data_IF_416823651948
#
_entry.id   IF_416823651948
#
_cell.length_a   1.000
_cell.length_b   1.000
_cell.length_c   1.000
_cell.angle_alpha   90.00
_cell.angle_beta   90.00
_cell.angle_gamma   90.00
#
_symmetry.space_group_name_H-M   'P 1'
#
loop_
_entity.id
_entity.type
_entity.pdbx_description
1 polymer ?
#
# COMPACT_ATOMS: atom_id res chain seq x y z
N UNK A 1 -23.16 10.97 4.27
CA UNK A 1 -21.24 10.61 3.16
C UNK A 1 -22.06 9.66 2.25
N UNK A 2 -21.63 9.86 1.08
CA UNK A 2 -21.97 9.01 0.09
C UNK A 2 -20.98 7.56 0.32
N UNK A 3 -21.91 6.24 0.32
CA UNK A 3 -21.44 4.86 0.17
C UNK A 3 -20.34 4.92 -1.13
N UNK A 4 -19.45 4.27 -0.49
CA UNK A 4 -18.23 4.08 -1.74
C UNK A 4 -19.25 3.11 -2.61
N UNK A 5 -18.69 3.51 -3.90
CA UNK A 5 -20.00 2.40 -4.97
C UNK A 5 -19.13 0.90 -5.10
N UNK A 6 -19.91 -0.10 -4.72
CA UNK A 6 -19.90 -1.30 -4.72
C UNK A 6 -19.16 -1.64 -6.28
N UNK A 7 -19.85 -1.07 -7.43
CA UNK A 7 -19.45 -1.46 -8.86
C UNK A 7 -18.55 -0.36 -9.37
N UNK A 8 -17.39 -0.24 -9.86
CA UNK A 8 -16.49 0.52 -11.13
C UNK A 8 -16.41 0.16 -12.25
N UNK A 9 -16.50 1.28 -13.47
CA UNK A 9 -16.43 0.29 -14.96
C UNK A 9 -15.40 1.67 -15.44
N UNK A 10 -14.32 0.95 -15.63
CA UNK A 10 -13.07 1.40 -16.06
C UNK A 10 -12.84 1.29 -17.36
N UNK A 11 -12.74 2.59 -18.09
CA UNK A 11 -12.64 2.54 -19.51
C UNK A 11 -11.20 3.75 -19.62
N UNK A 12 -11.28 4.03 -21.29
CA UNK A 12 -10.53 5.07 -21.87
C UNK A 12 -9.61 4.36 -22.66
N UNK A 13 -8.43 5.15 -23.50
CA UNK A 13 -7.92 5.34 -24.41
C UNK A 13 -6.70 4.15 -24.54
N UNK A 14 -6.29 3.52 -25.00
CA UNK A 14 -5.01 2.33 -24.99
C UNK A 14 -3.95 3.28 -24.56
N UNK A 15 -2.86 3.13 -23.74
CA UNK A 15 -2.04 3.82 -23.67
C UNK A 15 -2.26 4.93 -22.62
N UNK A 16 -3.57 4.91 -22.17
CA UNK A 16 -3.94 5.99 -21.11
C UNK A 16 -3.68 5.52 -19.68
N UNK A 17 -3.82 4.42 -19.17
CA UNK A 17 -3.30 4.02 -18.06
C UNK A 17 -4.42 3.25 -17.32
N UNK A 18 -5.35 2.51 -18.23
CA UNK A 18 -6.68 1.66 -17.25
C UNK A 18 -5.78 0.76 -16.27
N UNK A 19 -4.71 0.08 -16.93
CA UNK A 19 -4.13 -1.08 -15.80
C UNK A 19 -3.74 -0.25 -14.53
N UNK A 20 -3.12 0.71 -15.01
CA UNK A 20 -2.66 1.77 -13.49
C UNK A 20 -3.96 1.86 -12.62
N UNK A 21 -5.39 2.30 -13.36
CA UNK A 21 -6.32 2.41 -12.38
C UNK A 21 -6.75 0.90 -12.38
N UNK A 22 -6.77 0.00 -12.58
CA UNK A 22 -7.30 -1.36 -12.16
C UNK A 22 -6.49 -1.93 -11.33
N UNK A 23 -5.50 -1.77 -11.48
CA UNK A 23 -4.31 -2.01 -10.19
C UNK A 23 -4.45 -1.58 -8.92
N UNK A 24 -4.41 -0.16 -9.10
CA UNK A 24 -4.48 0.32 -7.75
C UNK A 24 -6.37 0.56 -7.40
N UNK A 25 -7.62 0.42 -7.76
CA UNK A 25 -8.56 -0.12 -7.22
C UNK A 25 -8.58 -1.52 -6.59
N UNK A 26 -7.64 -2.67 -7.12
CA UNK A 26 -7.25 -3.96 -6.52
C UNK A 26 -6.52 -3.86 -5.47
N UNK A 27 -5.69 -2.50 -5.05
CA UNK A 27 -5.23 -2.25 -3.95
C UNK A 27 -5.92 -2.13 -2.60
N UNK A 28 -6.95 -1.12 -2.97
CA UNK A 28 -8.25 -0.67 -2.65
C UNK A 28 -9.07 -2.13 -2.10
N UNK A 29 -9.04 -3.31 -2.12
CA UNK A 29 -9.49 -4.59 -2.09
C UNK A 29 -10.97 -4.44 -3.01
N UNK A 30 -10.85 -3.49 -3.82
CA UNK A 30 -11.53 -4.47 -5.18
C UNK A 30 -11.33 -5.76 -5.94
N UNK A 31 -12.22 -6.31 -6.14
CA UNK A 31 -12.02 -7.40 -7.33
C UNK A 31 -12.14 -7.44 -8.76
N UNK A 32 -10.84 -6.70 -9.14
CA UNK A 32 -10.70 -6.12 -10.47
C UNK A 32 -10.66 -7.19 -11.49
N UNK A 33 -11.73 -7.32 -12.83
CA UNK A 33 -11.50 -8.20 -14.24
C UNK A 33 -11.15 -7.00 -14.97
N UNK A 34 -10.24 -7.36 -15.93
CA UNK A 34 -9.65 -6.46 -16.38
C UNK A 34 -10.25 -7.29 -18.31
N UNK A 35 -10.68 -6.28 -19.50
CA UNK A 35 -11.07 -6.85 -20.73
C UNK A 35 -12.63 -7.63 -20.56
N UNK A 36 -13.39 -6.98 -19.17
CA UNK A 36 -14.82 -8.14 -19.76
C UNK A 36 -15.53 -7.91 -20.54
N UNK A 37 -16.01 -8.87 -21.33
CA UNK A 37 -17.84 -8.56 -22.03
C UNK A 37 -18.68 -7.85 -21.43
N UNK A 38 -19.64 -6.64 -21.94
CA UNK A 38 -19.67 -5.94 -21.44
C UNK A 38 -21.38 -6.71 -21.46
N UNK A 39 -21.57 -7.77 -22.13
CA UNK A 39 -22.63 -8.59 -21.85
C UNK A 39 -22.95 -9.50 -20.48
N UNK A 40 -21.85 -9.64 -19.99
CA UNK A 40 -21.88 -10.10 -18.62
C UNK A 40 -21.63 -9.47 -17.61
N UNK A 41 -22.12 -7.79 -18.19
CA UNK A 41 -21.91 -6.80 -16.72
C UNK A 41 -23.67 -7.28 -16.00
N UNK A 42 -24.37 -7.73 -16.53
CA UNK A 42 -25.41 -7.38 -16.01
C UNK A 42 -25.07 -8.46 -14.98
N UNK A 43 -24.88 -9.84 -15.11
CA UNK A 43 -25.27 -11.01 -14.45
C UNK A 43 -23.70 -10.64 -12.95
N UNK A 44 -22.47 -9.85 -13.41
CA UNK A 44 -21.68 -9.53 -12.75
C UNK A 44 -22.51 -8.85 -11.60
N UNK A 45 -23.15 -7.87 -12.00
CA UNK A 45 -23.76 -7.01 -11.28
C UNK A 45 -24.96 -7.71 -10.12
N UNK A 46 -25.72 -8.37 -10.47
CA UNK A 46 -26.58 -9.00 -9.70
C UNK A 46 -25.79 -9.51 -8.23
N UNK A 47 -24.70 -10.52 -9.05
CA UNK A 47 -24.01 -10.68 -7.81
C UNK A 47 -23.27 -10.28 -6.49
N UNK A 48 -23.03 -8.71 -7.41
CA UNK A 48 -22.63 -7.91 -6.48
C UNK A 48 -23.60 -7.27 -5.51
N UNK A 49 -24.90 -7.45 -5.91
CA UNK A 49 -25.92 -6.83 -5.46
C UNK A 49 -26.50 -7.90 -4.26
N UNK A 50 -26.14 -8.96 -4.65
CA UNK A 50 -27.04 -10.58 -3.71
C UNK A 50 -25.90 -11.30 -2.77
N UNK A 51 -24.59 -10.73 -2.67
CA UNK A 51 -24.09 -12.12 -2.02
C UNK A 51 -23.43 -11.20 -0.50
N UNK A 52 -23.64 -12.11 0.51
CA UNK A 52 -22.43 -12.13 1.29
C UNK A 52 -21.28 -12.36 1.73
N UNK A 53 -20.49 -13.36 0.13
CA UNK A 53 -19.06 -13.06 -0.22
C UNK A 53 -18.67 -11.86 -0.22
N UNK A 54 -17.76 -11.22 0.73
CA UNK A 54 -16.48 -10.17 0.33
C UNK A 54 -15.97 -10.10 -0.44
N UNK A 55 -15.85 -10.89 -1.27
CA UNK A 55 -15.46 -10.78 -2.77
C UNK A 55 -16.00 -10.32 -3.48
N UNK A 56 -17.26 -10.25 -3.89
CA UNK A 56 -18.02 -9.11 -4.75
C UNK A 56 -18.28 -8.23 -4.36
N UNK A 57 -18.10 -7.65 -2.84
CA UNK A 57 -18.67 -6.42 -2.66
C UNK A 57 -18.27 -5.44 -2.70
N UNK A 58 -17.36 -5.20 -3.41
CA UNK A 58 -16.59 -4.43 -4.39
C UNK A 58 -15.76 -4.87 -5.68
N UNK A 59 -16.01 -4.07 -6.70
CA UNK A 59 -15.54 -4.95 -8.22
C UNK A 59 -15.45 -3.43 -9.03
N UNK A 60 -14.11 -3.70 -9.84
CA UNK A 60 -13.66 -2.99 -10.89
C UNK A 60 -13.62 -3.45 -12.03
N UNK A 61 -14.37 -3.29 -13.18
CA UNK A 61 -14.35 -3.59 -14.17
C UNK A 61 -14.00 -3.04 -15.51
N UNK A 62 -12.36 -3.33 -16.01
CA UNK A 62 -12.05 -2.78 -17.07
C UNK A 62 -12.59 -3.16 -18.85
N UNK A 63 -13.04 -1.65 -19.23
CA UNK A 63 -13.65 -2.17 -20.50
C UNK A 63 -12.76 -1.21 -21.70
N UNK A 64 -12.29 -1.81 -22.47
CA UNK A 64 -11.45 -1.38 -23.88
C UNK A 64 -12.33 -1.46 -25.20
N UNK A 65 -11.15 -0.81 -26.31
CA UNK A 65 -11.59 -1.21 -27.75
C UNK A 65 -11.43 -2.40 -28.38
N UNK A 66 -11.34 -3.31 -27.66
CA UNK A 66 -11.42 -4.72 -27.74
C UNK A 66 -12.58 -5.47 -27.90
N UNK A 67 -13.64 -4.84 -27.58
CA UNK A 67 -15.13 -5.03 -26.92
C UNK A 67 -16.12 -4.68 -28.47
N UNK A 68 -16.85 -5.41 -29.34
CA UNK A 68 -17.59 -5.55 -29.76
C UNK A 68 -17.94 -4.16 -30.11
N UNK A 69 -18.35 -3.28 -31.52
CA UNK A 69 -17.98 -1.72 -31.66
C UNK A 69 -19.94 -1.42 -31.34
N UNK A 70 -20.83 -2.64 -31.71
CA UNK A 70 -22.32 -2.72 -31.62
C UNK A 70 -22.50 -3.07 -30.01
N UNK A 71 -21.64 -2.99 -29.16
CA UNK A 71 -22.04 -3.55 -27.69
C UNK A 71 -21.23 -2.10 -27.30
N UNK A 72 -20.23 -1.48 -27.57
CA UNK A 72 -19.72 0.00 -26.95
C UNK A 72 -21.09 0.97 -27.64
N UNK A 73 -21.32 1.04 -28.50
CA UNK A 73 -22.54 1.98 -29.03
C UNK A 73 -23.80 1.87 -28.00
N UNK A 74 -23.83 0.11 -27.06
CA UNK A 74 -25.16 0.03 -26.85
C UNK A 74 -24.84 0.29 -24.99
N UNK A 75 -23.88 0.65 -24.44
CA UNK A 75 -22.98 0.94 -23.45
C UNK A 75 -24.25 1.91 -22.43
N UNK A 76 -24.65 2.76 -22.88
CA UNK A 76 -25.61 3.80 -22.26
C UNK A 76 -26.97 2.68 -21.68
N UNK A 77 -27.60 1.89 -22.52
CA UNK A 77 -28.69 1.10 -22.47
C UNK A 77 -27.70 -0.08 -21.07
N UNK A 78 -26.74 -0.56 -21.35
CA UNK A 78 -26.28 -1.43 -20.12
C UNK A 78 -26.59 -0.61 -18.78
N UNK A 79 -25.82 0.55 -18.90
CA UNK A 79 -26.30 1.65 -17.32
C UNK A 79 -27.12 1.65 -17.01
N UNK A 80 -28.03 2.18 -18.14
CA UNK A 80 -29.57 2.34 -18.09
C UNK A 80 -30.38 0.50 -16.90
N UNK A 81 -30.05 -0.13 -17.47
CA UNK A 81 -30.13 -1.07 -17.00
C UNK A 81 -29.84 -1.78 -15.46
N UNK A 82 -29.01 -1.43 -15.33
CA UNK A 82 -27.96 -1.08 -13.85
C UNK A 82 -29.08 0.00 -13.02
N UNK A 83 -29.07 0.72 -13.17
CA UNK A 83 -29.83 1.75 -12.62
C UNK A 83 -31.37 1.44 -11.94
N UNK A 84 -32.02 0.73 -13.51
CA UNK A 84 -33.32 0.31 -12.84
C UNK A 84 -32.97 -0.82 -12.29
N UNK A 85 -32.38 -1.67 -11.86
CA UNK A 85 -31.95 -2.77 -10.91
C UNK A 85 -31.50 -2.43 -9.29
N UNK A 86 -31.86 -0.87 -8.86
CA UNK A 86 -31.20 -0.47 -8.13
C UNK A 86 -29.23 -0.81 -7.82
N UNK A 87 -28.64 -0.77 -8.92
CA UNK A 87 -27.09 -1.14 -8.52
C UNK A 87 -26.48 0.39 -8.33
N UNK A 88 -25.85 0.51 -7.70
CA UNK A 88 -24.98 1.83 -7.43
C UNK A 88 -23.71 1.35 -8.36
N UNK A 89 -23.16 1.98 -9.01
CA UNK A 89 -22.02 2.30 -10.42
C UNK A 89 -21.68 3.92 -10.61
N UNK A 90 -20.05 3.53 -10.91
CA UNK A 90 -18.95 4.55 -11.18
C UNK A 90 -18.69 4.72 -12.46
N UNK A 91 -18.63 4.88 -13.43
CA UNK A 91 -18.08 4.94 -14.74
C UNK A 91 -16.80 5.97 -14.58
N UNK A 92 -15.78 5.70 -14.82
CA UNK A 92 -14.42 6.52 -15.27
C UNK A 92 -13.77 6.34 -16.62
N UNK A 93 -13.10 7.61 -16.98
CA UNK A 93 -12.60 7.57 -18.21
C UNK A 93 -11.12 7.88 -18.26
N UNK A 94 -10.20 7.68 -18.76
CA UNK A 94 -8.62 8.00 -18.71
C UNK A 94 -8.53 8.06 -20.33
N UNK A 95 -7.99 9.46 -20.24
CA UNK A 95 -7.79 10.00 -21.58
C UNK A 95 -5.68 10.18 -21.60
N UNK A 96 -5.45 10.34 -22.55
CA UNK A 96 -4.31 11.41 -23.06
C UNK A 96 -4.76 12.16 -24.19
N UNK A 97 -3.46 12.90 -24.35
CA UNK A 97 -3.33 13.64 -25.52
C UNK A 97 -2.36 12.51 -26.83
N UNK A 98 -3.21 13.11 -27.88
CA UNK A 98 -2.50 12.12 -29.01
C UNK A 98 -1.07 11.48 -29.24
N UNK A 99 -0.49 13.04 -29.19
CA UNK A 99 1.36 13.17 -29.32
C UNK A 99 1.70 12.00 -28.06
N UNK A 100 1.10 12.39 -26.73
CA UNK A 100 1.32 11.41 -25.77
C UNK A 100 1.19 10.01 -25.71
N UNK A 101 -0.21 9.10 -26.31
CA UNK A 101 -0.06 8.31 -26.19
C UNK A 101 0.57 7.30 -27.30
N UNK A 102 1.00 8.28 -28.70
CA UNK A 102 2.41 7.38 -29.87
C UNK A 102 3.24 7.75 -29.12
N UNK A 103 3.99 8.73 -28.30
CA UNK A 103 5.08 8.11 -27.16
C UNK A 103 4.92 7.41 -26.27
N UNK A 104 4.10 7.14 -25.53
CA UNK A 104 4.17 5.75 -24.67
C UNK A 104 3.64 4.34 -25.52
N UNK A 105 3.01 4.47 -26.46
CA UNK A 105 3.29 3.17 -27.46
C UNK A 105 4.79 3.00 -28.03
N UNK A 106 5.72 4.11 -28.31
CA UNK A 106 7.33 3.69 -29.00
C UNK A 106 7.75 3.45 -27.73
N UNK A 107 7.61 3.66 -26.22
CA UNK A 107 8.25 3.05 -25.35
C UNK A 107 8.09 1.95 -25.07
N UNK A 108 6.58 1.41 -25.25
CA UNK A 108 6.20 0.15 -24.03
C UNK A 108 6.15 -1.19 -25.28
N UNK A 109 6.28 -0.94 -26.98
CA UNK A 109 7.04 -1.28 -27.74
C UNK A 109 5.35 -2.44 -27.92
N UNK A 110 4.16 -2.10 -27.43
CA UNK A 110 2.97 -3.09 -27.18
C UNK A 110 2.37 -2.39 -28.57
N UNK A 111 1.75 -4.16 -29.27
CA UNK A 111 0.51 -3.91 -30.37
C UNK A 111 -0.23 -3.10 -29.80
N UNK A 112 -1.12 -1.80 -30.75
CA UNK A 112 -2.17 -1.07 -30.18
C UNK A 112 -3.22 -2.19 -30.98
N UNK A 113 -4.57 -2.38 -29.46
CA UNK A 113 -5.46 -3.23 -30.42
C UNK A 113 -6.16 -2.74 -31.61
N UNK A 114 -6.31 -1.76 -31.87
CA UNK A 114 -7.29 -1.57 -33.24
C UNK A 114 -6.02 -1.38 -34.63
N UNK A 115 -5.01 -1.30 -34.51
CA UNK A 115 -3.84 -1.56 -35.22
C UNK A 115 -3.74 -2.94 -36.35
N UNK A 116 -3.85 -2.31 -37.78
CA UNK A 116 -4.04 -3.64 -38.53
C UNK A 116 -2.56 -3.07 -39.08
N UNK A 117 -2.35 -3.96 -40.82
CA UNK A 117 -1.51 -4.16 -41.46
C UNK A 117 -1.79 -2.64 -42.60
N UNK A 118 -2.60 -2.35 -42.69
CA UNK A 118 -3.40 -1.64 -43.34
C UNK A 118 -3.56 0.62 -42.65
N UNK A 119 -3.03 0.15 -41.29
CA UNK A 119 -3.62 1.60 -40.38
C UNK A 119 -2.35 1.98 -39.75
N UNK A 120 -2.04 3.37 -39.65
CA UNK A 120 -1.11 3.99 -38.94
C UNK A 120 -1.64 4.14 -37.41
N UNK A 121 -0.73 4.19 -36.49
CA UNK A 121 -0.64 4.38 -35.02
C UNK A 121 -1.76 5.25 -34.60
N UNK A 122 -1.48 6.87 -35.60
CA UNK A 122 -2.49 7.68 -35.54
C UNK A 122 -3.83 7.81 -35.67
N UNK A 123 -3.86 7.05 -37.41
CA UNK A 123 -5.62 6.26 -37.51
C UNK A 123 -6.14 5.67 -36.30
N UNK A 124 -5.20 4.76 -35.76
CA UNK A 124 -5.96 3.55 -34.65
C UNK A 124 -6.29 4.20 -33.29
N UNK A 125 -5.49 4.96 -32.96
CA UNK A 125 -5.81 6.21 -31.69
C UNK A 125 -7.56 6.49 -32.28
N UNK A 126 -7.54 7.47 -33.14
CA UNK A 126 -8.20 8.70 -33.67
C UNK A 126 -9.68 7.53 -33.96
N UNK A 127 -9.30 6.29 -34.57
CA UNK A 127 -10.62 5.45 -34.51
C UNK A 127 -11.06 5.16 -32.83
N UNK A 128 -10.12 4.98 -32.15
CA UNK A 128 -10.26 4.29 -30.66
C UNK A 128 -11.53 5.19 -30.02
N UNK A 129 -10.97 6.90 -30.44
CA UNK A 129 -11.47 7.57 -29.24
C UNK A 129 -13.07 7.70 -30.10
N UNK A 130 -13.17 7.46 -31.41
CA UNK A 130 -14.80 7.65 -32.26
C UNK A 130 -15.38 6.86 -31.49
N UNK A 131 -14.61 5.08 -31.29
CA UNK A 131 -15.52 3.96 -30.77
C UNK A 131 -15.68 4.13 -29.60
N UNK A 132 -15.23 4.79 -28.48
CA UNK A 132 -15.21 4.74 -27.28
C UNK A 132 -15.84 5.87 -26.76
N UNK A 133 -16.16 7.20 -27.32
CA UNK A 133 -16.95 8.13 -26.91
C UNK A 133 -18.63 7.97 -26.66
N UNK A 134 -19.48 6.64 -26.84
CA UNK A 134 -20.33 6.56 -25.87
C UNK A 134 -19.98 5.95 -24.79
N UNK A 135 -18.51 5.60 -24.35
CA UNK A 135 -18.30 5.32 -22.56
C UNK A 135 -18.12 6.54 -22.31
N UNK A 136 -17.40 7.24 -23.02
CA UNK A 136 -16.53 8.90 -22.76
C UNK A 136 -17.90 9.31 -22.12
N UNK A 137 -18.70 9.45 -22.83
CA UNK A 137 -20.02 10.32 -22.55
C UNK A 137 -20.97 10.23 -21.30
N UNK A 138 -20.56 8.89 -21.03
CA UNK A 138 -21.86 8.41 -19.83
C UNK A 138 -20.64 8.67 -18.53
N UNK A 139 -19.59 9.24 -18.50
CA UNK A 139 -18.55 8.86 -17.58
C UNK A 139 -19.11 9.76 -16.66
N UNK A 140 -18.51 9.21 -15.13
CA UNK A 140 -18.80 10.18 -14.00
C UNK A 140 -17.49 10.86 -13.51
N UNK A 141 -16.41 10.71 -14.40
CA UNK A 141 -15.21 11.02 -14.15
C UNK A 141 -14.18 11.24 -15.11
N UNK A 142 -13.88 11.80 -15.76
CA UNK A 142 -12.59 11.93 -16.86
C UNK A 142 -11.52 12.08 -16.30
N UNK A 143 -10.46 11.50 -16.02
CA UNK A 143 -8.82 11.71 -15.79
C UNK A 143 -7.72 11.97 -17.06
N UNK A 144 -7.27 13.25 -17.09
CA UNK A 144 -6.49 13.40 -18.47
C UNK A 144 -5.30 13.19 -17.45
N UNK A 145 -4.34 12.40 -18.32
CA UNK A 145 -2.74 11.38 -17.82
C UNK A 145 -2.00 12.12 -19.17
N UNK A 146 -2.25 13.16 -19.60
CA UNK A 146 -0.90 13.63 -20.93
C UNK A 146 0.51 14.07 -20.24
N UNK A 147 -0.26 14.70 -18.65
CA UNK A 147 1.00 15.42 -18.18
C UNK A 147 1.02 14.73 -17.04
N UNK A 148 0.99 13.38 -16.58
CA UNK A 148 0.86 12.55 -14.98
C UNK A 148 1.94 11.30 -15.36
N UNK A 149 3.24 11.38 -14.25
CA UNK A 149 3.61 10.32 -14.35
C UNK A 149 2.89 9.61 -13.51
N UNK A 150 3.49 8.23 -13.22
CA UNK A 150 2.66 7.08 -12.45
C UNK A 150 2.60 7.65 -11.28
N UNK A 151 2.84 8.30 -10.25
CA UNK A 151 2.41 8.62 -8.79
C UNK A 151 1.65 9.73 -8.87
N UNK A 152 1.38 10.54 -9.95
CA UNK A 152 0.31 11.53 -9.71
C UNK A 152 -0.91 10.75 -10.36
N UNK A 153 -0.65 9.97 -11.33
CA UNK A 153 -2.00 9.43 -12.09
C UNK A 153 -2.51 8.33 -10.74
N UNK A 154 -2.15 7.74 -10.00
CA UNK A 154 -2.09 7.09 -8.63
C UNK A 154 -2.79 8.03 -7.65
N UNK A 155 -2.10 9.40 -7.53
CA UNK A 155 -3.32 10.08 -6.45
C UNK A 155 -4.53 10.65 -7.56
N UNK A 156 -4.05 11.07 -8.49
CA UNK A 156 -5.49 12.01 -9.19
C UNK A 156 -6.42 10.23 -9.33
N UNK A 157 -6.44 9.27 -9.33
CA UNK A 157 -7.13 7.92 -9.07
C UNK A 157 -8.09 8.10 -7.93
N UNK A 158 -6.92 8.12 -6.56
CA UNK A 158 -7.45 8.20 -5.24
C UNK A 158 -8.35 9.14 -4.89
N UNK A 159 -8.55 10.80 -5.98
CA UNK A 159 -8.68 11.70 -5.36
C UNK A 159 -10.36 11.84 -6.25
N UNK A 160 -11.00 10.43 -7.37
CA UNK A 160 -11.91 10.23 -7.83
C UNK A 160 -12.92 9.44 -7.18
N UNK A 161 -12.61 8.47 -5.98
CA UNK A 161 -13.05 7.26 -5.14
C UNK A 161 -13.99 7.84 -4.07
N UNK A 162 -15.25 7.95 -3.81
CA UNK A 162 -16.10 8.32 -3.41
C UNK A 162 -16.09 7.44 -1.93
N UNK A 163 -16.43 8.12 -1.08
CA UNK A 163 -15.60 7.31 -0.03
C UNK A 163 -14.01 6.73 0.51
N UNK A 164 -13.40 7.48 -0.54
CA UNK A 164 -12.02 7.09 -1.03
C UNK A 164 -10.88 8.35 0.03
N UNK A 165 -11.83 9.62 0.00
CA UNK A 165 -11.53 10.75 0.32
C UNK A 165 -11.71 10.81 1.90
N UNK A 166 -12.06 9.99 2.67
CA UNK A 166 -11.51 9.84 3.78
C UNK A 166 -10.16 9.08 4.11
N UNK A 167 -9.43 9.57 3.43
CA UNK A 167 -7.76 8.62 3.76
C UNK A 167 -7.51 9.26 4.76
N UNK A 168 -7.00 9.08 5.84
CA UNK A 168 -6.25 9.41 6.98
C UNK A 168 -5.15 9.74 6.22
N UNK A 169 -4.49 11.00 6.38
CA UNK A 169 -3.14 11.19 5.82
C UNK A 169 -2.27 10.25 6.68
N UNK A 170 -1.49 8.85 5.07
CA UNK A 170 -0.30 8.31 6.08
C UNK A 170 1.46 9.24 6.15
N UNK A 171 1.19 9.16 7.36
CA UNK A 171 2.33 10.15 7.79
C UNK A 171 3.13 8.87 8.08
N UNK A 172 4.53 9.58 7.85
CA UNK A 172 6.07 8.74 8.09
C UNK A 172 6.82 9.52 8.53
N UNK A 173 7.24 9.61 10.09
CA UNK A 173 8.45 9.95 11.05
C UNK A 173 9.39 9.25 10.75
N UNK A 174 10.57 10.13 9.82
CA UNK A 174 12.17 9.19 9.82
C UNK A 174 13.16 10.08 9.79
N UNK A 175 13.85 9.08 10.73
CA UNK A 175 14.87 9.96 11.12
C UNK A 175 16.25 9.37 10.49
N UNK A 176 17.20 10.05 10.07
CA UNK A 176 18.31 10.04 9.14
C UNK A 176 19.86 10.75 9.45
N UNK A 177 20.52 10.11 9.41
CA UNK A 177 22.14 10.81 8.88
C UNK A 177 22.35 11.44 7.64
N UNK A 178 22.65 13.18 7.82
CA UNK A 178 23.57 13.80 6.46
C UNK A 178 24.50 13.37 5.72
N UNK A 179 25.69 12.38 6.39
CA UNK A 179 26.64 11.66 5.55
C UNK A 179 25.96 10.42 4.65
N UNK A 180 25.08 10.17 5.19
CA UNK A 180 24.30 9.13 4.10
C UNK A 180 23.22 9.81 3.10
N UNK A 181 23.49 10.89 3.21
CA UNK A 181 22.61 11.92 1.87
C UNK A 181 21.45 11.47 2.78
N UNK A 182 20.28 12.74 2.37
CA UNK A 182 19.17 12.93 2.46
C UNK A 182 18.04 11.61 2.04
N UNK A 183 16.46 11.46 2.48
CA UNK A 183 15.66 10.68 1.71
C UNK A 183 15.28 10.86 0.53
N UNK A 184 15.31 10.14 -0.42
CA UNK A 184 14.89 10.39 -1.55
C UNK A 184 12.91 10.56 -1.69
N UNK A 185 12.45 10.14 -0.58
CA UNK A 185 10.99 10.49 -0.06
C UNK A 185 10.88 11.06 1.00
N UNK A 186 11.42 12.43 1.12
CA UNK A 186 11.16 13.28 2.06
C UNK A 186 10.41 14.27 1.57
N UNK A 187 9.08 14.98 2.05
CA UNK A 187 8.64 15.65 1.61
C UNK A 187 9.06 17.42 2.42
N UNK A 188 9.11 16.78 3.77
CA UNK A 188 9.75 17.66 4.48
C UNK A 188 11.09 17.33 5.01
N UNK A 189 12.42 18.31 5.26
CA UNK A 189 13.38 17.87 5.50
C UNK A 189 13.44 18.68 6.84
N UNK A 190 14.23 18.32 7.94
CA UNK A 190 14.33 19.32 9.49
C UNK A 190 15.96 19.26 9.61
N UNK A 191 16.93 19.67 9.52
CA UNK A 191 18.49 20.03 10.39
C UNK A 191 18.31 20.32 11.14
N UNK A 192 19.03 19.34 12.06
CA UNK A 192 19.11 19.49 13.80
C UNK A 192 20.44 19.34 14.13
N UNK A 193 21.11 19.25 12.67
CA UNK A 193 22.67 19.67 13.63
C UNK A 193 23.22 20.52 14.43
N UNK A 194 22.32 21.78 14.50
CA UNK A 194 22.65 22.84 15.45
C UNK A 194 22.46 22.47 17.03
N UNK A 195 21.77 21.66 17.43
CA UNK A 195 21.61 20.91 18.66
C UNK A 195 22.15 20.84 19.64
N UNK A 196 22.68 20.43 21.03
CA UNK A 196 23.55 19.44 21.34
C UNK A 196 23.62 17.95 21.04
N UNK A 197 25.47 17.71 21.40
CA UNK A 197 25.54 16.25 20.60
C UNK A 197 26.31 15.61 21.74
N UNK A 198 24.58 14.24 21.71
CA UNK A 198 25.73 13.40 23.16
C UNK A 198 26.56 12.52 22.78
N UNK A 199 27.22 12.97 21.86
CA UNK A 199 28.38 11.97 21.50
C UNK A 199 29.72 12.38 22.40
N UNK A 200 29.94 13.57 22.83
CA UNK A 200 30.48 13.82 23.72
C UNK A 200 31.00 13.77 24.97
N UNK A 201 29.61 13.09 25.46
CA UNK A 201 29.30 12.34 26.40
C UNK A 201 29.82 11.00 26.33
N UNK A 202 30.80 10.06 26.94
CA UNK A 202 31.34 8.90 26.88
C UNK A 202 30.15 8.15 27.31
N UNK A 203 29.27 7.58 27.78
CA UNK A 203 28.53 7.01 28.47
C UNK A 203 27.09 7.14 27.32
N UNK A 204 27.05 7.84 26.70
CA UNK A 204 25.96 8.28 26.15
C UNK A 204 26.63 8.03 24.16
N UNK A 205 27.96 7.91 23.72
CA UNK A 205 27.95 7.58 22.64
C UNK A 205 27.73 6.85 21.90
N UNK A 206 27.46 5.27 22.28
CA UNK A 206 27.11 4.11 21.72
C UNK A 206 25.82 4.13 22.28
N UNK A 207 25.00 4.56 22.90
CA UNK A 207 23.43 4.85 22.47
C UNK A 207 22.78 5.28 21.20
N UNK A 208 21.64 5.10 21.13
CA UNK A 208 20.40 6.09 20.36
C UNK A 208 19.81 6.66 21.09
N UNK A 209 18.92 7.87 20.09
CA UNK A 209 18.20 8.68 20.61
C UNK A 209 16.41 7.71 21.24
N UNK A 210 16.65 6.51 21.46
CA UNK A 210 15.68 5.89 21.95
C UNK A 210 15.89 5.55 22.99
N UNK A 211 17.03 5.23 24.03
CA UNK A 211 17.73 4.72 25.16
C UNK A 211 17.75 6.15 26.31
N UNK A 212 16.84 5.64 27.41
CA UNK A 212 16.20 6.29 28.04
C UNK A 212 17.55 6.94 28.77
N UNK A 213 18.57 7.19 28.82
CA UNK A 213 19.70 7.77 29.69
C UNK A 213 19.98 9.03 28.48
N UNK A 214 19.79 8.65 26.75
CA UNK A 214 19.79 9.75 26.03
C UNK A 214 18.20 10.56 26.04
N UNK A 215 17.29 9.77 26.18
CA UNK A 215 15.83 10.97 26.29
C UNK A 215 16.26 11.32 27.55
N UNK A 216 16.36 11.22 28.58
CA UNK A 216 16.42 12.11 29.89
C UNK A 216 18.05 13.39 29.73
N UNK A 217 18.98 12.83 29.06
CA UNK A 217 19.95 13.80 28.87
C UNK A 217 19.39 14.84 27.68
N UNK A 218 18.52 15.11 26.97
CA UNK A 218 17.75 15.64 25.96
C UNK A 218 16.81 16.43 26.29
N UNK A 219 16.23 16.02 27.02
CA UNK A 219 14.90 16.35 28.38
C UNK A 219 15.44 17.62 29.23
N UNK A 220 16.70 17.78 29.70
CA UNK A 220 17.40 18.64 30.14
C UNK A 220 17.77 20.11 29.21
N UNK A 221 17.73 19.32 27.80
CA UNK A 221 18.32 20.90 26.98
C UNK A 221 17.76 21.38 26.55
N UNK A 222 17.45 22.60 27.31
CA UNK A 222 16.48 23.78 26.65
C UNK A 222 16.11 24.39 25.10
N UNK A 223 17.20 24.02 24.62
CA UNK A 223 17.26 24.11 22.95
C UNK A 223 16.57 23.65 22.21
N UNK A 224 16.90 21.89 23.00
CA UNK A 224 16.27 20.86 22.50
C UNK A 224 14.91 20.68 22.41
N UNK A 225 14.37 21.30 23.72
CA UNK A 225 13.14 21.30 23.97
C UNK A 225 12.24 22.46 23.14
N UNK A 226 13.03 23.53 22.97
CA UNK A 226 12.34 24.37 22.11
C UNK A 226 11.96 24.32 20.38
N UNK A 227 13.35 23.35 20.07
CA UNK A 227 13.38 22.82 18.62
C UNK A 227 12.46 21.66 18.69
N UNK A 228 12.15 20.87 19.58
CA UNK A 228 10.49 19.86 19.64
C UNK A 228 9.31 21.06 19.30
N UNK A 229 9.46 21.69 20.08
CA UNK A 229 7.94 22.72 20.35
C UNK A 229 7.81 23.47 18.94
N UNK A 230 8.81 24.05 18.03
CA UNK A 230 8.88 24.58 17.02
C UNK A 230 8.07 23.99 15.95
N UNK A 231 9.36 22.36 15.87
CA UNK A 231 8.99 21.89 14.92
C UNK A 231 6.82 21.22 15.18
N UNK A 232 6.60 20.86 16.89
CA UNK A 232 5.66 20.65 16.70
C UNK A 232 4.31 21.50 16.24
N UNK A 233 4.53 22.96 16.52
CA UNK A 233 3.75 23.60 16.28
C UNK A 233 3.41 24.22 14.79
N UNK A 234 5.11 23.98 13.47
CA UNK A 234 5.39 24.04 12.34
C UNK A 234 4.17 22.55 12.27
N UNK A 235 4.63 21.61 12.32
CA UNK A 235 3.61 20.37 11.57
C UNK A 235 2.15 20.97 11.96
N UNK A 236 1.24 21.41 13.21
CA UNK A 236 0.27 20.82 13.82
C UNK A 236 -0.49 22.31 12.68
N UNK A 237 0.34 23.06 12.27
CA UNK A 237 -0.02 24.17 11.44
C UNK A 237 -0.46 24.05 10.27
N UNK A 238 0.27 22.75 9.42
CA UNK A 238 0.15 23.02 8.03
C UNK A 238 0.03 21.38 7.27
N UNK A 239 -0.31 20.36 8.46
CA UNK A 239 -0.47 19.04 8.13
C UNK A 239 -1.96 19.41 7.46
N UNK A 240 -2.83 19.89 8.23
CA UNK A 240 -3.96 20.19 7.93
C UNK A 240 -4.69 20.41 6.62
N UNK A 241 -3.61 20.93 5.70
CA UNK A 241 -3.83 21.50 4.37
C UNK A 241 -3.38 20.32 3.69
N UNK A 242 -2.40 19.46 3.82
CA UNK A 242 -2.26 18.61 3.24
C UNK A 242 -3.70 16.68 3.24
N UNK A 243 -4.13 17.29 4.37
CA UNK A 243 -5.40 16.14 4.83
C UNK A 243 -6.24 16.81 3.69
N UNK A 244 -6.53 18.61 3.72
CA UNK A 244 -7.65 18.73 2.46
C UNK A 244 -6.80 18.88 1.45
N UNK A 245 -5.79 18.39 1.12
CA UNK A 245 -5.47 18.46 -0.34
C UNK A 245 -5.62 16.82 -0.71
N UNK A 246 -6.11 16.26 0.07
CA UNK A 246 -6.40 14.79 -0.21
C UNK A 246 -5.04 13.74 -0.42
N UNK A 247 -4.01 14.55 0.07
CA UNK A 247 -2.87 13.69 -0.02
C UNK A 247 -2.91 12.50 0.77
N UNK A 248 -2.70 11.10 0.01
CA UNK A 248 -1.86 10.15 0.99
C UNK A 248 -0.96 9.64 1.92
N UNK A 249 0.39 10.22 1.15
CA UNK A 249 1.30 10.11 1.81
C UNK A 249 2.47 11.34 2.56
N UNK A 250 2.63 11.37 3.37
CA UNK A 250 3.39 12.55 3.75
C UNK A 250 4.74 11.76 4.55
N UNK A 251 5.69 12.36 3.90
CA UNK A 251 6.85 12.00 4.62
C UNK A 251 7.74 13.08 5.14
N UNK A 252 8.49 12.88 6.61
CA UNK A 252 8.82 14.29 7.30
C UNK A 252 10.40 13.38 8.22
N UNK A 253 11.26 14.04 7.52
CA UNK A 253 12.48 13.54 7.54
C UNK A 253 13.67 14.40 8.45
N UNK A 254 13.95 14.04 9.50
CA UNK A 254 14.77 14.57 10.63
C UNK A 254 16.53 14.24 10.38
N UNK A 255 17.16 15.46 10.21
CA UNK A 255 18.54 14.98 10.52
C UNK A 255 19.64 15.18 11.29
N UNK A 256 20.44 14.10 11.66
CA UNK A 256 21.44 14.81 11.90
C UNK A 256 22.86 14.51 11.25
N UNK A 257 23.92 14.46 11.93
CA UNK A 257 25.34 13.94 11.12
C UNK A 257 25.05 12.47 10.77
N UNK A 258 24.97 11.46 11.88
CA UNK A 258 25.10 10.62 12.09
C UNK A 258 23.62 9.75 11.79
N UNK A 259 22.61 10.15 12.45
CA UNK A 259 21.78 9.74 12.49
C UNK A 259 20.86 8.49 13.47
N UNK A 260 21.99 8.67 14.82
CA UNK A 260 21.63 7.59 15.44
C UNK A 260 21.47 8.74 17.22
N UNK A 261 21.10 10.03 17.34
CA UNK A 261 21.50 10.55 18.61
C UNK A 261 19.90 11.67 18.37
N UNK A 262 20.20 12.67 17.47
CA UNK A 262 19.03 13.81 18.20
C UNK A 262 18.22 13.55 16.91
N UNK A 263 18.15 13.40 15.58
CA UNK A 263 17.28 13.09 14.66
C UNK A 263 16.37 12.05 15.36
N UNK A 264 17.12 10.75 16.09
CA UNK A 264 16.30 9.80 16.93
C UNK A 264 14.92 10.21 17.10
N UNK A 265 15.49 10.64 18.15
CA UNK A 265 15.20 11.66 19.56
C UNK A 265 14.07 12.64 19.14
N UNK A 266 14.17 13.48 18.69
CA UNK A 266 13.08 14.33 17.78
C UNK A 266 11.96 13.54 17.38
N UNK A 267 12.36 12.66 16.71
CA UNK A 267 11.37 11.68 15.67
C UNK A 267 10.36 11.11 16.78
N UNK A 268 10.95 10.35 17.82
CA UNK A 268 10.39 9.53 18.53
C UNK A 268 9.06 10.41 19.52
N UNK A 269 9.85 11.59 20.08
CA UNK A 269 8.85 12.62 20.56
C UNK A 269 7.97 13.01 19.66
N UNK A 270 7.86 13.56 18.56
CA UNK A 270 7.16 14.33 17.90
C UNK A 270 5.79 13.17 17.50
N UNK A 271 6.43 11.71 17.40
CA UNK A 271 5.38 11.24 17.04
C UNK A 271 4.27 11.02 18.58
N UNK A 272 4.71 10.49 19.57
CA UNK A 272 4.50 10.88 20.98
C UNK A 272 3.33 11.53 20.82
N UNK A 273 3.31 13.46 20.01
CA UNK A 273 2.87 14.42 20.54
C UNK A 273 1.76 14.21 19.18
N UNK A 274 2.16 14.07 18.23
CA UNK A 274 1.12 13.75 16.82
C UNK A 274 -0.15 12.54 17.22
N UNK A 275 0.58 11.59 18.00
CA UNK A 275 -0.39 10.62 17.97
C UNK A 275 -1.47 10.40 18.28
N UNK A 276 -2.22 11.46 19.39
CA UNK A 276 -3.71 11.72 19.22
C UNK A 276 -4.58 12.19 18.06
N UNK A 277 -3.80 13.40 16.85
CA UNK A 277 -4.45 13.68 16.35
C UNK A 277 -4.75 13.00 14.85
N UNK A 278 -3.07 11.66 14.88
CA UNK A 278 -2.84 11.47 14.07
C UNK A 278 -2.30 10.10 14.17
N UNK A 279 -3.40 8.68 13.92
CA UNK A 279 -2.96 7.81 14.85
C UNK A 279 -2.45 6.76 13.60
N UNK A 280 -2.02 6.84 12.73
CA UNK A 280 -1.54 6.41 11.12
C UNK A 280 -0.12 6.55 11.07
N UNK A 281 0.30 7.57 12.21
CA UNK A 281 2.24 7.86 11.89
C UNK A 281 2.62 6.10 12.13
N UNK A 282 3.69 6.36 11.13
CA UNK A 282 4.88 5.26 11.01
C UNK A 282 6.16 6.01 11.77
N UNK A 283 6.73 5.42 12.47
CA UNK A 283 8.42 5.84 13.02
C UNK A 283 9.79 4.91 11.91
N UNK A 284 10.28 5.73 11.62
CA UNK A 284 11.35 4.98 10.72
C UNK A 284 12.87 5.25 11.17
N UNK A 285 14.20 4.75 11.61
CA UNK A 285 15.08 5.41 11.98
C UNK A 285 16.37 4.77 11.09
N UNK A 286 16.63 5.28 9.55
CA UNK A 286 17.19 4.79 9.10
C UNK A 286 18.51 4.57 8.84
N UNK A 287 19.48 4.98 10.02
CA UNK A 287 20.53 4.29 10.77
C UNK A 287 20.86 3.76 11.30
N UNK A 288 19.14 3.06 12.24
CA UNK A 288 19.68 1.68 13.38
C UNK A 288 18.11 0.49 12.75
N UNK A 289 17.90 0.38 11.57
CA UNK A 289 17.75 -0.25 11.26
C UNK A 289 15.94 -0.82 11.39
N UNK A 290 15.65 -1.73 10.92
CA UNK A 290 14.12 -2.05 11.30
C UNK A 290 14.10 -2.58 12.41
N UNK A 291 14.32 -1.88 13.74
CA UNK A 291 13.91 -2.55 14.70
C UNK A 291 12.17 -2.29 15.20
N UNK A 292 11.42 -3.34 15.64
CA UNK A 292 10.25 -2.77 15.49
C UNK A 292 9.99 -1.93 16.44
N UNK A 293 9.35 -0.80 16.26
CA UNK A 293 8.69 -0.59 17.80
C UNK A 293 7.63 -0.42 17.92
N UNK A 294 6.53 -0.73 19.03
CA UNK A 294 5.58 -1.18 19.28
C UNK A 294 5.60 0.57 19.86
N UNK A 295 4.76 1.21 19.42
CA UNK A 295 4.33 2.34 20.57
C UNK A 295 3.51 1.67 21.26
N UNK A 296 3.64 2.15 23.05
CA UNK A 296 2.42 1.99 23.63
C UNK A 296 0.87 1.48 22.99
N UNK A 297 1.11 0.80 22.77
CA UNK A 297 -0.60 0.43 22.57
C UNK A 297 -1.65 -0.22 24.40
N UNK A 298 -2.59 0.63 24.30
CA UNK A 298 -3.50 0.54 25.44
C UNK A 298 -3.57 -0.66 26.21
N UNK A 299 -3.19 -0.94 27.63
CA UNK A 299 -2.92 -1.78 28.17
C UNK A 299 -4.40 -2.68 27.92
N UNK A 300 -5.47 -2.17 27.33
CA UNK A 300 -6.25 -3.49 27.39
C UNK A 300 -6.25 -4.08 25.83
N UNK A 301 -5.44 -4.62 25.29
CA UNK A 301 -5.42 -5.42 24.06
C UNK A 301 -3.91 -6.81 23.75
N UNK A 302 -4.13 -7.23 25.37
CA UNK A 302 -3.20 -8.19 25.70
C UNK A 302 -3.99 -10.23 25.35
N UNK A 303 -4.93 -9.73 24.37
CA UNK A 303 -5.79 -10.88 23.65
C UNK A 303 -5.54 -11.31 22.82
N UNK A 304 -5.30 -10.05 21.54
CA UNK A 304 -4.93 -10.42 20.10
C UNK A 304 -3.63 -10.55 19.28
N UNK A 305 -2.37 -10.54 19.83
CA UNK A 305 -1.24 -10.62 19.61
C UNK A 305 -0.50 -11.71 20.23
N UNK A 306 0.24 -12.85 19.19
CA UNK A 306 1.11 -13.85 19.53
C UNK A 306 2.00 -13.66 18.49
N UNK A 307 3.57 -14.04 18.68
CA UNK A 307 4.44 -14.57 18.26
C UNK A 307 5.72 -15.44 19.10
N UNK A 308 6.10 -15.83 18.14
CA UNK A 308 7.10 -16.65 18.58
C UNK A 308 8.47 -17.30 17.47
N UNK A 309 9.64 -17.18 17.96
CA UNK A 309 10.50 -17.72 17.46
C UNK A 309 10.76 -19.00 16.84
N UNK A 310 11.46 -19.65 15.56
CA UNK A 310 11.54 -21.18 15.04
C UNK A 310 12.34 -20.89 14.70
N UNK A 311 13.76 -22.05 14.76
CA UNK A 311 14.40 -22.67 13.44
C UNK A 311 13.84 -23.83 12.36
N UNK A 312 14.53 -23.37 11.40
CA UNK A 312 13.76 -24.76 10.06
C UNK A 312 14.81 -25.61 10.31
N UNK A 313 14.43 -26.88 10.99
CA UNK A 313 15.60 -28.10 11.38
C UNK A 313 15.48 -29.04 10.43
N UNK A 314 14.50 -29.07 9.56
CA UNK A 314 14.70 -30.03 8.29
C UNK A 314 15.13 -30.13 7.37
N UNK A 315 16.01 -30.84 7.00
CA UNK A 315 17.43 -30.84 6.03
C UNK A 315 17.04 -30.57 4.44
N UNK A 316 15.82 -30.12 3.66
CA UNK A 316 15.52 -29.63 2.58
C UNK A 316 15.16 -27.97 2.94
N UNK A 317 14.81 -27.61 4.27
CA UNK A 317 14.16 -26.24 4.77
C UNK A 317 12.76 -26.14 4.28
N UNK A 318 12.31 -24.85 4.02
CA UNK A 318 11.35 -24.51 4.11
C UNK A 318 10.85 -24.70 2.42
N UNK A 319 10.53 -26.07 1.76
CA UNK A 319 10.73 -26.16 0.40
C UNK A 319 9.02 -26.26 0.33
N UNK A 320 8.93 -26.38 -0.92
CA UNK A 320 7.69 -26.44 -1.28
C UNK A 320 6.16 -27.02 -0.82
N UNK A 321 6.96 -28.59 -0.11
CA UNK A 321 6.10 -29.10 0.42
C UNK A 321 5.86 -29.05 1.72
N UNK A 322 7.18 -28.78 2.53
CA UNK A 322 6.95 -28.00 3.59
C UNK A 322 6.29 -26.33 3.95
N UNK A 323 6.55 -25.93 2.79
CA UNK A 323 5.69 -24.55 2.71
C UNK A 323 3.87 -24.63 2.76
N UNK A 324 3.92 -25.75 2.32
CA UNK A 324 2.04 -26.30 1.68
C UNK A 324 1.87 -26.51 2.84
N UNK A 325 2.38 -27.40 3.90
CA UNK A 325 2.25 -27.99 4.86
C UNK A 325 1.89 -26.85 5.99
N UNK A 326 2.71 -25.63 6.15
CA UNK A 326 2.09 -24.67 6.91
C UNK A 326 1.53 -23.74 6.47
N UNK A 327 1.27 -23.90 5.15
CA UNK A 327 0.28 -22.46 4.97
C UNK A 327 -1.57 -23.52 4.63
N UNK A 328 -1.12 -24.45 4.49
CA UNK A 328 -2.37 -25.72 4.91
C UNK A 328 -3.02 -25.06 6.58
N UNK A 329 -2.15 -25.25 7.35
CA UNK A 329 -2.46 -25.11 9.04
C UNK A 329 -2.92 -23.63 9.08
N UNK A 330 -2.08 -22.80 9.28
CA UNK A 330 -2.13 -21.11 8.90
C UNK A 330 -3.52 -21.06 8.16
N UNK A 331 -4.15 -21.46 7.81
CA UNK A 331 -5.43 -21.13 6.88
C UNK A 331 -6.37 -21.85 7.66
N UNK A 332 -6.24 -22.74 8.25
CA UNK A 332 -7.51 -22.40 9.83
C UNK A 332 -7.43 -21.90 10.65
N UNK A 333 -6.99 -20.86 10.61
CA UNK A 333 -6.85 -19.88 11.75
C UNK A 333 -7.76 -18.60 11.33
N UNK A 334 -8.56 -18.14 12.08
CA UNK A 334 -8.68 -16.66 11.36
C UNK A 334 -7.31 -15.19 11.32
N UNK A 335 -7.03 -15.80 12.57
CA UNK A 335 -5.98 -14.58 12.70
C UNK A 335 -4.87 -14.36 11.46
N UNK A 336 -4.81 -13.24 11.21
CA UNK A 336 -3.58 -12.89 10.27
C UNK A 336 -2.13 -13.29 10.68
N UNK A 337 -1.49 -14.19 10.20
CA UNK A 337 -0.59 -14.80 10.32
C UNK A 337 0.51 -14.42 9.25
N UNK A 338 2.01 -13.74 10.11
CA UNK A 338 3.21 -13.18 9.01
C UNK A 338 4.07 -14.06 9.74
N UNK A 339 4.80 -14.59 8.90
CA UNK A 339 6.27 -15.13 8.66
C UNK A 339 7.29 -14.18 8.51
N UNK A 340 8.40 -14.36 9.20
CA UNK A 340 9.70 -12.67 8.97
C UNK A 340 11.09 -14.00 9.09
N UNK A 341 12.01 -13.49 8.09
CA UNK A 341 13.29 -13.97 8.24
C UNK A 341 14.25 -12.82 9.16
N UNK A 342 13.91 -12.22 9.25
CA UNK A 342 14.45 -10.79 10.04
C UNK A 342 14.82 -9.72 8.95
N UNK A 343 14.65 -10.38 7.21
CA UNK A 343 15.45 -9.45 6.67
C UNK A 343 13.60 -9.19 5.56
N UNK A 344 13.08 -9.68 5.72
CA UNK A 344 11.86 -10.42 4.45
C UNK A 344 10.60 -10.52 5.62
N UNK A 345 9.21 -10.20 5.03
CA UNK A 345 8.21 -10.73 6.01
C UNK A 345 7.29 -10.79 4.66
N UNK A 346 5.93 -12.21 4.73
CA UNK A 346 5.47 -12.79 4.15
C UNK A 346 3.99 -13.41 4.50
N UNK A 347 2.97 -13.05 4.28
CA UNK A 347 1.85 -13.73 4.54
C UNK A 347 2.08 -15.60 4.80
N UNK A 348 1.86 -16.01 5.76
CA UNK A 348 1.80 -17.36 6.20
C UNK A 348 0.89 -17.85 5.80
N UNK A 349 -0.16 -16.87 5.33
CA UNK A 349 -1.08 -17.86 4.66
C UNK A 349 -0.86 -17.95 3.12
N UNK A 350 -0.40 -17.22 1.98
CA UNK A 350 0.55 -17.24 1.00
C UNK A 350 1.36 -18.45 0.81
N UNK A 351 1.08 -19.45 -0.11
CA UNK A 351 1.72 -20.38 -0.64
C UNK A 351 3.51 -19.93 -1.14
N UNK A 352 2.61 -19.19 -2.14
CA UNK A 352 4.05 -17.77 -2.78
C UNK A 352 5.33 -17.62 -2.01
N UNK A 353 4.23 -16.56 -1.11
CA UNK A 353 5.29 -15.65 -0.08
C UNK A 353 6.08 -16.34 0.84
N UNK A 354 5.42 -17.24 1.49
CA UNK A 354 6.19 -18.44 2.10
C UNK A 354 7.18 -18.83 1.23
N UNK A 355 7.10 -19.27 -0.14
CA UNK A 355 8.15 -20.23 -0.57
C UNK A 355 9.21 -19.22 -0.97
N UNK A 356 9.18 -18.01 -1.51
CA UNK A 356 10.17 -16.36 -0.85
C UNK A 356 10.74 -15.90 -0.66
N UNK A 357 10.53 -16.48 1.13
CA UNK A 357 11.05 -16.68 2.11
C UNK A 357 12.44 -17.46 1.64
N UNK A 358 12.58 -18.73 0.75
CA UNK A 358 13.98 -19.19 0.77
C UNK A 358 14.56 -19.70 2.11
N UNK A 359 14.02 -20.20 3.25
CA UNK A 359 14.96 -20.41 4.39
C UNK A 359 15.05 -21.83 4.74
N UNK A 360 16.41 -21.90 4.24
CA UNK A 360 17.39 -23.24 4.54
C UNK A 360 17.12 -24.12 5.87
N UNK A 361 17.67 -24.42 5.83
CA UNK A 361 18.49 -25.30 7.41
C UNK A 361 18.65 -24.18 8.16
N UNK A 362 18.21 -24.69 9.52
CA UNK A 362 19.35 -23.31 10.06
C UNK A 362 18.94 -21.46 10.58
N UNK A 363 17.95 -21.88 9.27
CA UNK A 363 17.08 -20.00 9.26
C UNK A 363 16.25 -19.96 10.65
N UNK A 364 16.89 -18.72 11.31
CA UNK A 364 15.63 -18.42 12.35
C UNK A 364 14.40 -17.65 11.84
N UNK A 365 12.94 -17.89 12.25
CA UNK A 365 12.01 -17.56 11.99
C UNK A 365 11.31 -17.08 12.57
N UNK A 366 10.50 -15.54 12.54
CA UNK A 366 9.64 -15.15 13.83
C UNK A 366 8.41 -15.31 13.05
N UNK A 367 7.47 -16.64 13.44
CA UNK A 367 5.96 -16.12 13.17
C UNK A 367 5.61 -15.12 14.30
N UNK A 368 4.53 -14.54 13.84
CA UNK A 368 3.47 -13.83 14.54
C UNK A 368 1.83 -13.89 13.96
N UNK A 369 0.99 -13.34 15.00
CA UNK A 369 -0.50 -14.15 14.85
C UNK A 369 -0.98 -12.88 15.20
N UNK A 370 -2.08 -12.42 14.72
CA UNK A 370 -3.16 -10.99 15.30
C UNK A 370 -4.71 -11.55 15.14
N UNK A 371 -4.87 -11.53 16.19
CA UNK A 371 -6.20 -11.92 15.95
C UNK A 371 -6.99 -13.08 17.47
N UNK A 372 -8.29 -13.43 17.42
CA UNK A 372 -8.67 -14.07 18.70
C UNK A 372 -8.18 -15.82 18.97
N UNK A 373 -7.97 -15.76 18.00
CA UNK A 373 -6.66 -17.63 17.69
C UNK A 373 -5.29 -17.33 17.39
N UNK A 374 -5.02 -15.92 17.92
CA UNK A 374 -3.33 -15.68 17.70
C UNK A 374 -2.44 -16.91 18.42
N UNK A 375 -2.69 -16.94 19.74
CA UNK A 375 -2.04 -17.38 20.85
C UNK A 375 -1.91 -19.10 20.07
N UNK A 376 -2.80 -19.96 19.76
CA UNK A 376 -3.04 -20.98 19.22
C UNK A 376 -2.75 -21.05 18.12
N UNK A 377 -3.26 -20.45 16.98
CA UNK A 377 -1.87 -20.31 15.51
C UNK A 377 -0.37 -20.80 16.24
N UNK A 378 -0.19 -19.55 16.55
CA UNK A 378 1.59 -19.67 16.76
C UNK A 378 1.80 -20.65 17.65
N UNK A 379 1.37 -21.25 18.83
CA UNK A 379 2.03 -22.39 19.31
C UNK A 379 1.57 -23.72 18.05
N UNK A 380 0.67 -23.91 17.29
CA UNK A 380 0.96 -25.02 16.64
C UNK A 380 1.07 -25.14 15.16
N UNK A 381 1.76 -23.37 14.72
CA UNK A 381 2.96 -23.54 13.91
C UNK A 381 4.16 -23.79 14.30
N UNK A 382 4.37 -23.43 15.49
CA UNK A 382 5.38 -23.44 15.89
C UNK A 382 5.91 -25.08 15.95
N UNK A 383 4.71 -25.78 16.47
CA UNK A 383 5.08 -27.31 16.83
C UNK A 383 4.98 -27.86 15.27
N UNK A 384 4.43 -27.65 14.37
CA UNK A 384 4.50 -28.23 13.09
C UNK A 384 6.12 -27.65 12.41
N UNK A 385 6.98 -27.17 12.76
CA UNK A 385 8.21 -26.83 12.78
C UNK A 385 8.62 -27.73 13.44
N UNK A 386 8.82 -27.91 14.73
CA UNK A 386 9.41 -28.86 15.77
C UNK A 386 9.58 -30.27 15.00
N UNK A 387 8.03 -30.33 14.70
CA UNK A 387 8.03 -31.79 14.12
C UNK A 387 8.33 -32.05 12.68
N UNK A 388 9.77 -30.95 12.54
CA UNK A 388 9.95 -30.88 10.85
C UNK A 388 9.17 -31.11 9.69
N UNK A 389 8.17 -30.41 9.96
CA UNK A 389 6.51 -30.53 8.84
C UNK A 389 6.37 -32.12 8.72
N UNK A 390 6.50 -33.47 9.66
CA UNK A 390 6.15 -34.75 9.21
C UNK A 390 7.55 -35.19 8.48
N UNK A 391 8.22 -34.78 8.36
CA UNK A 391 9.52 -35.44 7.33
C UNK A 391 10.77 -36.06 8.46
N UNK A 392 11.42 -36.95 7.66
CA UNK A 392 11.80 -37.97 8.42
C UNK A 392 13.16 -37.56 8.73
N UNK A 393 14.04 -37.78 9.83
CA UNK A 393 15.42 -37.69 9.97
C UNK A 393 16.10 -38.57 8.86
N UNK A 394 16.84 -37.68 8.08
CA UNK A 394 18.05 -38.31 6.78
C UNK A 394 19.55 -38.04 7.38
#
# INVERSE_FOLDING_TARGET
MAQPSKLVIISGLSGAGKTVALKQYEDLGYTCIDNLPLALLAPISRRTARTTDRRYAKVAIGIDARENPEEIARFPRYLERLRQQGVEFRVLFLHADETVLLQRYAETRRPHPLAREDRSLTEAIALEQALLSPIAACADATIDTSNKNLHELREALQSQIPGGGAGKLIMQLLSFGFRNGVPKTADFVFDVRCLPNPHWEPSLRKLSGRDEAVIAWFETQPSVQAMLSSLHQFLTQWLPEFVRQDRAYLTIAIGCTGGQHRSVFLVQQLAQLLASEYPQISVRHRELGIAPQALPMDEASTGLYAQRTVEIINAQGLHARAAAKLVALANKFTSTIEITDGSRRVDGKSTMDVMVLAAPQGTELTLSARGADAEQAIEELGNLVAARFGEAEN
#
